data_IF_094922945769
#
_entry.id   IF_094922945769
#
_cell.length_a   1.000
_cell.length_b   1.000
_cell.length_c   1.000
_cell.angle_alpha   90.00
_cell.angle_beta   90.00
_cell.angle_gamma   90.00
#
_symmetry.space_group_name_H-M   'P 1'
#
loop_
_entity.id
_entity.type
_entity.pdbx_description
1 polymer ?
#
# COMPACT_ATOMS: atom_id res chain seq x y z
N UNK A 1 18.99 14.78 5.04
CA UNK A 1 19.80 15.26 3.95
C UNK A 1 20.45 14.25 3.47
N UNK A 2 19.91 14.07 2.15
CA UNK A 2 20.73 12.63 1.21
C UNK A 2 21.67 13.42 0.38
N UNK A 3 22.50 12.98 0.68
CA UNK A 3 23.53 13.65 -0.27
C UNK A 3 24.00 12.43 -1.70
N UNK A 4 23.72 12.96 -2.62
CA UNK A 4 23.73 12.37 -3.88
C UNK A 4 25.23 12.46 -4.44
N UNK A 5 26.25 11.78 -5.14
CA UNK A 5 27.55 11.48 -5.77
C UNK A 5 27.50 11.03 -6.60
N UNK A 6 27.79 11.72 -7.77
CA UNK A 6 28.38 11.11 -8.69
C UNK A 6 26.85 11.53 -10.19
N UNK A 7 27.61 12.25 -11.60
CA UNK A 7 27.28 12.79 -12.49
C UNK A 7 25.89 13.38 -13.08
N UNK A 8 26.09 14.56 -13.98
CA UNK A 8 25.17 15.21 -13.66
C UNK A 8 23.57 15.33 -14.43
N UNK A 9 23.24 14.09 -14.49
CA UNK A 9 22.11 13.68 -14.36
C UNK A 9 20.98 14.36 -13.37
N UNK A 10 20.36 14.86 -13.66
CA UNK A 10 19.24 15.69 -12.65
C UNK A 10 18.26 14.52 -12.72
N UNK A 11 18.19 13.97 -11.47
CA UNK A 11 16.79 12.96 -11.49
C UNK A 11 15.65 14.02 -11.77
N UNK A 12 14.84 13.83 -12.64
CA UNK A 12 13.41 14.06 -12.55
C UNK A 12 13.82 15.28 -13.03
N UNK A 13 14.65 14.97 -14.25
CA UNK A 13 14.87 16.38 -14.88
C UNK A 13 15.01 18.16 -14.04
N UNK A 14 15.66 18.11 -12.92
CA UNK A 14 15.76 19.09 -11.89
C UNK A 14 14.80 19.10 -10.75
N UNK A 15 13.57 18.79 -11.11
CA UNK A 15 11.90 18.64 -10.66
C UNK A 15 11.96 18.24 -9.24
N UNK A 16 10.81 19.01 -8.79
CA UNK A 16 10.88 18.22 -7.05
C UNK A 16 10.40 17.18 -7.07
N UNK A 17 11.03 16.08 -6.36
CA UNK A 17 10.18 14.81 -5.80
C UNK A 17 9.05 15.09 -4.87
N UNK A 18 8.00 14.60 -5.18
CA UNK A 18 7.00 14.53 -4.69
C UNK A 18 6.52 13.17 -3.60
N UNK A 19 7.43 11.95 -4.58
CA UNK A 19 6.62 10.93 -2.99
C UNK A 19 8.23 10.13 -3.59
N UNK A 20 7.93 9.28 -2.88
CA UNK A 20 8.94 8.03 -3.02
C UNK A 20 8.39 6.39 -2.13
N UNK A 21 8.95 5.49 -2.32
CA UNK A 21 8.89 4.45 -1.99
C UNK A 21 9.86 3.41 -1.93
N UNK A 22 10.42 2.55 -0.62
CA UNK A 22 11.26 1.62 -0.38
C UNK A 22 10.43 0.17 -0.86
N UNK A 23 11.79 -0.21 -1.45
CA UNK A 23 11.54 -1.61 -1.81
C UNK A 23 11.42 -2.49 -0.41
N UNK A 24 10.71 -3.70 -0.44
CA UNK A 24 10.53 -4.82 0.65
C UNK A 24 11.87 -4.92 1.52
N UNK A 25 13.04 -4.91 0.99
CA UNK A 25 14.33 -5.39 1.69
C UNK A 25 15.56 -4.05 1.38
N UNK A 26 14.38 -3.13 1.33
CA UNK A 26 15.40 -1.51 1.44
C UNK A 26 16.74 -1.62 0.29
N UNK A 27 16.94 -2.41 -0.65
CA UNK A 27 17.99 -2.62 -1.85
C UNK A 27 17.70 -1.15 -2.50
N UNK A 28 16.21 -0.94 -2.67
CA UNK A 28 16.22 0.04 -3.71
C UNK A 28 14.96 1.07 -3.21
N UNK A 29 15.20 2.34 -3.90
CA UNK A 29 14.28 4.03 -3.57
C UNK A 29 13.81 4.00 -4.79
N UNK A 30 12.25 4.13 -5.12
CA UNK A 30 11.47 4.52 -6.04
C UNK A 30 11.51 5.73 -5.41
N UNK A 31 11.55 6.83 -6.48
CA UNK A 31 11.04 8.36 -6.71
C UNK A 31 9.98 8.64 -7.69
N UNK A 32 8.97 9.66 -7.41
CA UNK A 32 8.89 10.43 -8.74
C UNK A 32 8.37 11.30 -8.34
N UNK A 33 8.04 11.90 -9.55
CA UNK A 33 7.86 13.75 -9.62
C UNK A 33 6.27 14.08 -10.59
N UNK A 34 5.51 15.02 -9.90
CA UNK A 34 3.89 14.85 -10.12
C UNK A 34 4.29 15.81 -11.14
N UNK A 35 5.80 17.07 -11.71
CA UNK A 35 5.48 17.89 -12.45
C UNK A 35 5.91 16.80 -13.59
N UNK A 36 7.09 15.89 -14.20
CA UNK A 36 7.27 15.89 -15.17
C UNK A 36 6.85 14.58 -15.71
N UNK A 37 5.98 13.57 -14.14
CA UNK A 37 5.48 12.43 -14.66
C UNK A 37 6.55 11.50 -14.90
N UNK A 38 8.09 11.63 -13.69
CA UNK A 38 8.79 10.83 -14.29
C UNK A 38 9.23 10.51 -12.65
N UNK A 39 9.71 8.62 -12.96
CA UNK A 39 10.23 7.67 -11.96
C UNK A 39 11.27 7.19 -11.69
N UNK A 40 12.12 7.59 -11.15
CA UNK A 40 13.64 7.43 -11.20
C UNK A 40 14.13 6.17 -9.98
N UNK A 41 14.62 4.64 -10.13
CA UNK A 41 15.20 3.88 -8.93
C UNK A 41 16.36 4.36 -8.98
N UNK A 42 16.60 3.96 -7.55
CA UNK A 42 18.11 4.55 -6.60
C UNK A 42 18.38 2.84 -6.38
N UNK A 43 19.52 2.46 -6.49
CA UNK A 43 20.03 1.16 -5.62
C UNK A 43 20.23 1.90 -4.63
N UNK A 44 20.31 1.48 -3.02
CA UNK A 44 21.00 1.45 -1.74
C UNK A 44 22.22 0.14 -1.91
N UNK A 45 22.85 1.16 -1.54
CA UNK A 45 24.63 -0.06 -1.19
C UNK A 45 25.13 -0.44 0.03
N UNK A 46 25.57 -1.24 0.19
CA UNK A 46 25.91 -1.74 1.51
C UNK A 46 26.45 -0.36 2.28
N UNK A 47 27.54 0.61 1.54
CA UNK A 47 27.73 1.88 2.48
C UNK A 47 26.37 2.78 2.67
N UNK A 48 25.36 2.38 2.30
CA UNK A 48 23.79 3.31 2.40
C UNK A 48 24.39 4.50 1.47
N UNK A 49 25.40 4.62 0.34
CA UNK A 49 25.30 5.24 -0.51
C UNK A 49 24.08 5.05 -1.61
N UNK A 50 23.35 5.90 -2.02
CA UNK A 50 22.12 5.81 -3.16
C UNK A 50 23.03 5.94 -4.25
N UNK A 51 22.76 5.26 -5.41
CA UNK A 51 23.41 5.31 -6.79
C UNK A 51 22.13 5.33 -7.62
N UNK A 52 22.59 6.11 -9.00
CA UNK A 52 20.93 5.46 -9.81
C UNK A 52 21.62 4.46 -10.59
N UNK A 53 20.38 4.20 -10.62
CA UNK A 53 20.07 2.73 -11.56
C UNK A 53 19.21 2.61 -12.49
N UNK A 54 18.29 2.91 -12.57
CA UNK A 54 17.04 2.90 -13.68
C UNK A 54 16.70 4.25 -13.92
N UNK A 55 15.64 4.82 -14.60
CA UNK A 55 14.58 5.53 -14.60
C UNK A 55 13.62 5.49 -15.73
N UNK A 56 12.29 6.08 -15.22
CA UNK A 56 11.07 5.98 -16.86
C UNK A 56 10.78 7.47 -16.91
N UNK A 57 10.28 7.75 -18.13
CA UNK A 57 9.66 9.42 -18.64
C UNK A 57 8.28 9.14 -18.72
N UNK A 58 7.96 10.23 -18.34
CA UNK A 58 6.42 10.19 -18.81
C UNK A 58 6.41 9.28 -20.70
N UNK A 59 6.90 9.48 -21.47
CA UNK A 59 7.15 8.87 -22.81
C UNK A 59 7.32 7.28 -22.87
N UNK A 60 7.97 6.62 -21.78
CA UNK A 60 8.17 5.41 -21.66
C UNK A 60 7.19 4.54 -20.74
N UNK A 61 6.55 5.64 -20.19
CA UNK A 61 5.43 5.18 -18.92
C UNK A 61 3.84 5.75 -20.27
N UNK A 62 4.26 6.07 -21.10
CA UNK A 62 3.12 6.53 -22.54
C UNK A 62 3.37 5.05 -23.42
N UNK A 63 4.71 4.69 -23.64
CA UNK A 63 4.60 3.96 -24.43
C UNK A 63 3.96 2.53 -23.94
N UNK A 64 4.67 2.30 -22.90
CA UNK A 64 4.14 1.12 -22.02
C UNK A 64 2.51 0.94 -21.95
N UNK A 65 2.01 1.78 -21.48
CA UNK A 65 0.67 1.74 -21.22
C UNK A 65 -0.04 2.50 -22.32
N UNK A 66 0.91 2.26 -23.79
CA UNK A 66 -0.22 2.61 -25.18
C UNK A 66 -0.54 1.60 -26.14
N UNK A 67 0.73 0.62 -25.33
CA UNK A 67 1.08 -0.55 -26.01
C UNK A 67 -0.47 -1.34 -26.03
N UNK A 68 -0.86 -1.42 -24.69
CA UNK A 68 -2.51 -1.95 -24.75
C UNK A 68 -3.18 -0.56 -24.45
N UNK A 69 -4.32 -0.29 -24.49
CA UNK A 69 -5.33 0.90 -24.53
C UNK A 69 -5.86 0.91 -23.24
N UNK A 70 -4.94 1.79 -22.71
CA UNK A 70 -5.57 2.43 -21.13
C UNK A 70 -6.17 3.70 -21.81
N UNK A 71 -6.84 3.47 -22.35
CA UNK A 71 -8.13 5.10 -22.71
C UNK A 71 -9.34 4.75 -22.72
N UNK A 72 -9.91 5.12 -21.18
CA UNK A 72 -11.41 4.95 -20.83
C UNK A 72 -11.59 5.82 -20.38
N UNK A 73 -13.01 6.95 -21.00
CA UNK A 73 -13.86 8.23 -20.19
C UNK A 73 -14.42 7.38 -18.84
N UNK A 74 -14.72 5.85 -18.73
CA UNK A 74 -15.37 5.70 -17.48
C UNK A 74 -14.19 4.70 -16.83
N UNK A 75 -13.93 4.91 -15.30
CA UNK A 75 -13.12 4.63 -14.55
C UNK A 75 -13.05 2.79 -14.28
N UNK A 76 -12.19 2.43 -15.18
CA UNK A 76 -12.05 0.95 -15.23
C UNK A 76 -10.26 1.29 -15.47
N UNK A 77 -9.99 0.99 -13.35
CA UNK A 77 -9.00 1.15 -13.01
C UNK A 77 -7.95 -0.36 -13.42
N UNK A 78 -7.49 -0.35 -14.35
CA UNK A 78 -6.23 -1.97 -14.24
C UNK A 78 -5.33 -1.82 -13.36
N UNK A 79 -5.25 -2.78 -12.81
CA UNK A 79 -3.65 -3.34 -12.41
C UNK A 79 -2.49 -3.15 -13.21
N UNK A 80 -1.74 -2.53 -12.91
CA UNK A 80 -0.81 -3.39 -14.06
C UNK A 80 0.81 -3.20 -13.25
N UNK A 81 1.53 -3.97 -13.43
CA UNK A 81 3.12 -4.44 -12.75
C UNK A 81 4.10 -3.96 -13.72
N UNK A 82 4.53 -3.05 -13.75
CA UNK A 82 5.52 -2.32 -14.79
C UNK A 82 7.63 -3.37 -14.22
N UNK A 83 7.91 -3.89 -14.59
CA UNK A 83 9.17 -3.80 -14.67
C UNK A 83 10.37 -2.98 -15.20
N UNK A 84 10.71 -2.18 -14.24
CA UNK A 84 11.96 -0.90 -14.54
C UNK A 84 13.46 -1.11 -15.45
N UNK A 85 13.78 -2.56 -15.16
CA UNK A 85 14.59 -2.79 -15.79
C UNK A 85 14.66 -3.25 -17.44
N UNK A 86 13.50 -3.83 -16.95
CA UNK A 86 13.19 -4.69 -18.90
C UNK A 86 11.94 -3.54 -19.74
N UNK A 87 11.59 -3.03 -19.01
CA UNK A 87 10.32 -2.11 -19.09
C UNK A 87 9.15 -2.50 -19.95
N UNK A 88 8.87 -4.02 -19.30
CA UNK A 88 8.04 -4.71 -19.28
C UNK A 88 6.82 -4.43 -18.81
N UNK A 89 5.48 -4.19 -19.31
CA UNK A 89 4.34 -3.86 -18.34
C UNK A 89 3.53 -5.45 -18.51
N UNK A 90 2.59 -5.47 -17.47
CA UNK A 90 1.47 -6.63 -16.90
C UNK A 90 0.98 -6.48 -16.61
N UNK A 91 -0.49 -6.13 -16.92
CA UNK A 91 -2.07 -6.29 -16.68
C UNK A 91 -2.10 -7.62 -16.05
N UNK A 92 -2.48 -7.09 -14.62
CA UNK A 92 -3.38 -7.98 -13.55
C UNK A 92 -4.69 -8.01 -13.62
N UNK A 93 -5.22 -9.27 -14.22
CA UNK A 93 -6.67 -9.27 -13.78
C UNK A 93 -7.09 -10.56 -13.14
N UNK A 94 -8.43 -10.02 -12.61
CA UNK A 94 -9.10 -10.79 -11.70
C UNK A 94 -10.47 -10.62 -11.40
N UNK A 95 -11.35 -11.28 -11.88
CA UNK A 95 -12.84 -11.46 -11.79
C UNK A 95 -12.93 -10.11 -10.64
N UNK A 96 -13.31 -8.70 -11.04
CA UNK A 96 -13.90 -7.98 -10.07
C UNK A 96 -13.33 -6.97 -8.87
N UNK A 97 -11.40 -7.18 -9.89
CA UNK A 97 -10.53 -6.52 -9.63
C UNK A 97 -10.55 -4.82 -9.45
N UNK A 98 -11.36 -4.50 -10.77
CA UNK A 98 -11.63 -3.03 -11.16
C UNK A 98 -12.04 -1.67 -9.90
N UNK A 99 -11.40 -0.87 -9.99
CA UNK A 99 -11.59 0.39 -8.91
C UNK A 99 -10.86 0.60 -7.82
N UNK A 100 -11.00 1.43 -6.64
CA UNK A 100 -10.25 1.04 -5.66
C UNK A 100 -10.43 0.34 -4.67
N UNK A 101 -8.91 0.11 -4.71
CA UNK A 101 -8.32 -1.30 -3.80
C UNK A 101 -6.96 -0.45 -2.53
N UNK A 102 -7.28 -1.44 -1.36
CA UNK A 102 -5.70 -1.09 -0.63
C UNK A 102 -4.15 -2.21 -1.67
N UNK A 103 -3.29 -2.25 -1.14
CA UNK A 103 -2.24 -3.15 -2.10
C UNK A 103 -0.98 -3.00 -1.48
N UNK A 104 -0.27 -3.84 -1.06
CA UNK A 104 0.59 -4.02 -0.73
C UNK A 104 1.62 -5.38 -1.36
N UNK A 105 2.92 -5.28 -1.32
CA UNK A 105 3.76 -6.77 -1.85
C UNK A 105 4.18 -7.04 -0.41
N UNK A 106 4.07 -8.36 -0.23
CA UNK A 106 4.14 -9.05 0.97
C UNK A 106 5.89 -9.89 0.98
N UNK A 107 6.11 -9.77 2.49
CA UNK A 107 7.76 -9.99 2.34
C UNK A 107 8.10 -11.46 1.88
N UNK A 108 7.03 -12.30 1.03
CA UNK A 108 7.24 -13.57 0.59
C UNK A 108 7.57 -13.24 -1.27
N UNK A 109 7.25 -11.78 -1.38
CA UNK A 109 7.27 -11.66 -2.94
C UNK A 109 5.86 -11.13 -3.44
N UNK A 110 4.90 -11.79 -2.66
CA UNK A 110 3.79 -11.56 -3.21
C UNK A 110 3.26 -10.38 -3.53
N UNK A 111 2.22 -10.29 -4.09
CA UNK A 111 1.27 -8.78 -4.21
C UNK A 111 -0.23 -9.11 -3.71
N UNK A 112 -0.65 -8.78 -2.64
CA UNK A 112 -1.63 -8.60 -2.02
C UNK A 112 -2.56 -7.00 -2.45
N UNK A 113 -3.89 -7.62 -3.27
CA UNK A 113 -4.66 -6.44 -3.60
C UNK A 113 -6.08 -6.85 -2.69
N UNK A 114 -6.65 -5.95 -1.56
CA UNK A 114 -7.80 -5.63 -1.03
C UNK A 114 -9.28 -4.91 -1.39
N UNK A 115 -9.70 -5.29 -2.42
CA UNK A 115 -11.13 -4.72 -2.66
C UNK A 115 -11.88 -4.74 -2.11
N UNK A 116 -12.67 -3.60 -1.80
CA UNK A 116 -14.01 -3.32 -1.20
C UNK A 116 -15.19 -3.59 -1.66
N UNK A 117 -15.94 -2.83 -1.92
CA UNK A 117 -16.81 -2.64 -3.33
C UNK A 117 -16.88 -2.56 -4.33
N UNK A 118 -17.75 -3.10 -4.68
CA UNK A 118 -19.20 -4.01 -4.66
C UNK A 118 -18.76 -5.87 -4.11
N UNK A 119 -17.38 -6.20 -4.35
CA UNK A 119 -17.25 -7.78 -4.49
C UNK A 119 -16.42 -7.96 -3.01
N UNK A 120 -15.51 -6.94 -2.30
CA UNK A 120 -14.95 -7.51 -1.10
C UNK A 120 -14.04 -8.80 -0.63
N UNK A 121 -12.76 -8.40 -1.65
CA UNK A 121 -12.13 -9.49 -2.25
C UNK A 121 -10.98 -9.08 -1.92
N UNK A 122 -9.69 -10.01 -1.32
CA UNK A 122 -8.52 -10.53 -1.32
C UNK A 122 -8.01 -11.26 -2.31
N UNK A 123 -7.17 -10.78 -3.38
CA UNK A 123 -6.17 -11.02 -4.37
C UNK A 123 -5.25 -10.90 -3.78
N UNK A 124 -4.79 -12.18 -4.11
CA UNK A 124 -2.82 -12.78 -3.82
C UNK A 124 -2.70 -13.32 -5.46
N UNK A 125 -2.07 -12.45 -5.83
CA UNK A 125 -0.86 -12.45 -7.14
C UNK A 125 0.62 -12.90 -6.87
N UNK A 126 1.11 -14.23 -7.72
CA UNK A 126 2.56 -14.43 -6.98
C UNK A 126 3.39 -14.35 -8.89
N UNK A 127 4.23 -13.97 -8.24
CA UNK A 127 5.18 -14.20 -10.02
C UNK A 127 5.68 -15.39 -9.95
N UNK A 128 5.42 -16.03 -11.02
CA UNK A 128 5.75 -17.19 -11.41
C UNK A 128 7.30 -17.04 -12.56
N UNK A 129 8.22 -17.97 -12.63
CA UNK A 129 9.07 -18.58 -13.54
C UNK A 129 8.49 -19.38 -14.55
N UNK A 130 7.85 -19.19 -15.17
CA UNK A 130 7.55 -20.48 -16.71
C UNK A 130 8.40 -19.32 -17.63
N UNK A 131 9.35 -20.00 -18.58
CA UNK A 131 9.93 -19.68 -19.66
C UNK A 131 10.89 -18.74 -19.51
N UNK A 132 11.58 -18.39 -18.49
CA UNK A 132 12.37 -16.97 -18.25
C UNK A 132 11.27 -15.58 -18.11
N UNK A 133 10.64 -15.57 -18.64
CA UNK A 133 9.57 -14.30 -18.58
C UNK A 133 8.78 -14.17 -17.14
N UNK A 134 8.98 -13.65 -16.86
CA UNK A 134 8.40 -13.65 -15.11
C UNK A 134 6.69 -13.15 -15.89
N UNK A 135 6.27 -13.72 -15.02
CA UNK A 135 4.18 -13.75 -15.07
C UNK A 135 4.02 -13.17 -13.98
N UNK A 136 3.10 -12.37 -13.27
CA UNK A 136 2.22 -12.65 -12.56
C UNK A 136 0.72 -13.13 -12.51
N UNK A 137 0.33 -13.98 -11.62
CA UNK A 137 -0.90 -14.70 -11.76
C UNK A 137 -1.49 -14.40 -10.17
N UNK A 138 -2.83 -14.89 -10.22
CA UNK A 138 -3.71 -14.54 -9.45
C UNK A 138 -4.01 -16.09 -9.30
N UNK A 139 -2.96 -16.15 -7.68
CA UNK A 139 -2.90 -17.60 -7.10
C UNK A 139 -4.21 -17.75 -5.79
N UNK A 140 -4.90 -16.81 -5.76
CA UNK A 140 -5.82 -16.89 -4.41
C UNK A 140 -6.76 -15.89 -4.71
N UNK A 141 -7.97 -16.21 -4.29
CA UNK A 141 -8.62 -15.06 -3.81
C UNK A 141 -9.42 -15.25 -2.54
N UNK A 142 -9.81 -14.33 -1.20
CA UNK A 142 -10.37 -14.76 -0.37
C UNK A 142 -11.34 -13.28 -0.04
N UNK A 143 -12.59 -13.85 -0.42
CA UNK A 143 -14.08 -13.51 -0.01
C UNK A 143 -13.85 -12.69 1.80
N UNK A 144 -14.13 -11.77 1.31
CA UNK A 144 -13.87 -11.17 2.88
C UNK A 144 -15.61 -10.12 3.55
N UNK A 145 -15.94 -9.82 4.66
CA UNK A 145 -16.76 -9.65 5.09
C UNK A 145 -16.91 -8.15 4.32
N UNK A 146 -18.30 -7.32 4.44
CA UNK A 146 -18.37 -6.34 3.85
C UNK A 146 -17.53 -4.96 4.82
N UNK A 147 -16.31 -4.18 4.80
CA UNK A 147 -15.71 -3.32 5.40
C UNK A 147 -15.98 -1.84 4.80
N UNK A 148 -16.31 -0.81 5.71
CA UNK A 148 -15.48 0.43 5.50
C UNK A 148 -14.14 0.71 4.75
N UNK A 149 -13.13 0.67 5.24
CA UNK A 149 -12.34 0.32 4.96
C UNK A 149 -11.21 -0.63 5.22
N UNK A 150 -9.94 -0.93 4.25
CA UNK A 150 -9.11 -1.91 4.86
C UNK A 150 -7.72 -1.31 4.81
N UNK A 151 -6.81 -2.07 6.04
CA UNK A 151 -5.37 -1.98 5.56
C UNK A 151 -4.56 -3.25 5.70
N UNK A 152 -3.24 -3.33 4.78
CA UNK A 152 -2.42 -4.51 4.46
C UNK A 152 -1.15 -4.29 4.73
N UNK A 153 -0.58 -4.96 5.22
CA UNK A 153 0.72 -5.28 5.76
C UNK A 153 1.76 -5.83 5.07
N UNK A 154 2.78 -5.82 4.94
CA UNK A 154 3.80 -6.59 4.23
C UNK A 154 4.02 -7.84 4.92
N UNK A 155 3.73 -8.39 6.15
CA UNK A 155 4.11 -9.42 6.65
C UNK A 155 1.67 -10.11 6.15
N UNK A 156 1.71 -9.74 5.51
CA UNK A 156 0.28 -10.52 5.20
C UNK A 156 -0.85 -10.51 6.06
N UNK A 157 -0.87 -9.38 7.07
CA UNK A 157 -2.18 -8.93 8.08
C UNK A 157 -2.57 -7.92 6.99
N UNK A 158 -3.97 -8.05 7.13
CA UNK A 158 -4.73 -7.00 6.99
C UNK A 158 -5.98 -6.75 7.43
N UNK A 159 -5.98 -5.60 7.67
CA UNK A 159 -7.42 -4.88 8.76
C UNK A 159 -8.65 -4.17 8.01
N UNK A 160 -9.44 -5.10 8.46
CA UNK A 160 -11.00 -4.87 8.36
C UNK A 160 -11.58 -3.60 8.70
N UNK A 161 -12.08 -2.84 8.53
CA UNK A 161 -12.57 -1.60 9.31
C UNK A 161 -13.86 -2.05 9.28
N UNK A 162 -15.02 -1.86 10.33
CA UNK A 162 -16.10 -1.38 10.36
C UNK A 162 -16.63 -0.38 11.07
N UNK A 163 -17.44 0.83 10.97
CA UNK A 163 -17.65 1.99 11.76
C UNK A 163 -18.87 1.65 12.65
N UNK A 164 -19.88 0.78 11.79
CA UNK A 164 -20.54 -0.01 12.95
C UNK A 164 -20.96 -1.62 12.61
N UNK A 165 -20.67 -1.81 13.90
CA UNK A 165 -20.69 -1.35 15.89
C UNK A 165 -19.21 -0.68 15.61
N UNK A 166 -18.45 -0.35 14.82
CA UNK A 166 -16.48 0.19 15.63
C UNK A 166 -15.98 -1.35 15.62
N UNK A 167 -15.62 -1.73 14.81
CA UNK A 167 -14.74 -3.14 14.67
C UNK A 167 -13.85 -3.29 14.26
N UNK A 168 -12.47 -3.25 14.36
CA UNK A 168 -11.32 -3.57 13.35
C UNK A 168 -11.14 -5.13 13.17
N UNK A 169 -11.28 -6.40 12.59
CA UNK A 169 -10.96 -7.39 12.40
C UNK A 169 -9.62 -7.79 11.52
N UNK A 170 -8.47 -8.72 11.66
CA UNK A 170 -7.63 -9.06 11.23
C UNK A 170 -7.49 -10.37 10.99
N UNK A 171 -6.83 -10.36 9.46
CA UNK A 171 -7.20 -11.50 8.96
C UNK A 171 -5.86 -11.67 8.57
N UNK A 172 -4.91 -13.47 8.21
CA UNK A 172 -3.82 -13.90 7.92
C UNK A 172 -4.05 -13.83 6.68
N UNK A 173 -3.78 -13.23 5.18
CA UNK A 173 -3.82 -13.41 3.87
C UNK A 173 -3.40 -14.76 3.52
N UNK A 174 -2.16 -14.91 4.16
CA UNK A 174 -1.25 -16.11 3.88
C UNK A 174 -1.54 -17.63 4.19
N UNK A 175 -2.27 -17.45 5.59
CA UNK A 175 -3.04 -18.63 5.79
C UNK A 175 -4.19 -19.16 5.74
N UNK A 176 -4.67 -17.56 5.57
CA UNK A 176 -6.07 -17.21 4.83
C UNK A 176 -7.40 -17.73 6.63
N UNK A 177 -6.78 -17.15 7.25
CA UNK A 177 -7.35 -17.20 8.73
C UNK A 177 -7.77 -16.15 9.52
N UNK A 178 -8.73 -16.00 9.73
CA UNK A 178 -8.84 -14.99 10.66
C UNK A 178 -8.25 -15.31 11.67
N UNK A 179 -8.09 -13.96 12.42
CA UNK A 179 -6.84 -14.09 13.46
C UNK A 179 -7.43 -13.65 14.52
N UNK A 180 -7.92 -12.01 14.41
CA UNK A 180 -8.40 -11.45 15.71
C UNK A 180 -9.41 -10.49 15.32
N UNK A 181 -10.28 -10.00 16.30
CA UNK A 181 -11.14 -8.44 16.38
C UNK A 181 -10.53 -7.97 17.26
N UNK A 182 -10.41 -6.43 17.16
CA UNK A 182 -10.65 -4.93 18.49
C UNK A 182 -11.75 -4.57 18.41
N UNK A 183 -12.44 -4.11 19.59
CA UNK A 183 -13.37 -3.57 19.89
C UNK A 183 -13.17 -1.98 20.16
N UNK A 184 -13.54 -1.00 18.78
CA UNK A 184 -13.15 -0.05 19.35
C UNK A 184 -14.36 0.71 20.31
N UNK A 185 -13.89 1.65 21.11
CA UNK A 185 -14.95 1.25 22.19
C UNK A 185 -15.53 3.13 22.20
N UNK A 186 -15.91 3.68 20.61
CA UNK A 186 -16.25 4.83 20.58
C UNK A 186 -16.95 4.52 18.90
N UNK A 187 -18.25 5.46 18.72
CA UNK A 187 -18.70 5.80 17.64
C UNK A 187 -17.37 6.70 16.61
N UNK A 188 -16.50 6.15 16.16
CA UNK A 188 -15.12 6.95 15.56
C UNK A 188 -15.16 6.31 14.38
N UNK A 189 -15.31 7.66 13.37
CA UNK A 189 -14.63 6.87 11.85
C UNK A 189 -12.86 6.61 11.90
N UNK A 190 -12.44 5.73 11.55
CA UNK A 190 -11.38 5.25 11.66
C UNK A 190 -10.29 6.22 10.39
N UNK A 191 -9.53 6.50 10.58
CA UNK A 191 -8.31 7.35 10.25
C UNK A 191 -7.07 6.80 9.71
N UNK A 192 -6.55 5.43 10.27
CA UNK A 192 -5.57 5.12 10.26
C UNK A 192 -5.48 3.89 11.33
N UNK A 193 -4.63 3.01 10.40
CA UNK A 193 -4.01 2.01 11.80
C UNK A 193 -2.63 1.59 10.96
N UNK A 194 -1.93 1.42 12.24
CA UNK A 194 -0.45 0.93 12.34
C UNK A 194 0.14 -0.13 13.11
N UNK A 195 0.38 -0.89 12.60
CA UNK A 195 1.27 -1.94 13.33
C UNK A 195 2.80 -1.39 13.41
N UNK A 196 3.10 -1.59 15.29
CA UNK A 196 4.74 -1.64 16.03
C UNK A 196 5.35 -2.90 14.40
N UNK A 197 7.03 -2.56 14.59
CA UNK A 197 7.88 -3.21 13.70
C UNK A 197 7.98 -4.70 14.36
N UNK A 198 7.86 -5.24 15.17
CA UNK A 198 7.75 -6.43 15.54
C UNK A 198 5.90 -7.29 15.79
N UNK A 199 5.14 -5.82 15.35
CA UNK A 199 3.40 -6.70 15.14
C UNK A 199 2.78 -6.74 17.06
N UNK A 200 3.96 -6.54 18.07
CA UNK A 200 3.30 -6.67 19.12
C UNK A 200 2.20 -5.46 19.41
N UNK A 201 2.09 -4.63 18.56
CA UNK A 201 1.24 -3.54 19.14
C UNK A 201 0.04 -3.22 17.74
N UNK A 202 -0.89 -2.58 18.04
CA UNK A 202 -1.61 -1.98 16.79
C UNK A 202 -1.85 -0.96 17.72
N UNK A 203 -1.74 0.25 16.87
CA UNK A 203 -2.37 2.01 17.01
C UNK A 203 -2.91 1.80 15.61
N UNK A 204 -4.67 2.29 16.39
CA UNK A 204 -5.70 3.16 15.50
C UNK A 204 -5.73 4.34 16.21
N UNK A 205 -6.09 4.87 15.25
CA UNK A 205 -6.33 6.44 14.81
C UNK A 205 -7.80 6.44 14.53
N UNK A 206 -8.31 7.20 15.29
CA UNK A 206 -9.94 7.67 14.68
C UNK A 206 -10.35 9.18 15.23
N UNK A 207 -11.47 9.63 14.54
CA UNK A 207 -12.06 10.61 14.96
C UNK A 207 -13.09 10.68 15.44
N UNK A 208 -13.53 11.56 15.96
CA UNK A 208 -15.20 12.01 16.23
C UNK A 208 -15.67 13.07 16.48
N UNK A 209 -15.77 13.27 15.57
CA UNK A 209 -16.44 14.98 15.01
C UNK A 209 -17.08 15.50 16.55
N UNK A 210 -16.80 16.39 17.08
CA UNK A 210 -16.84 17.69 18.25
C UNK A 210 -15.91 16.94 19.50
N UNK A 211 -15.25 15.79 19.54
CA UNK A 211 -14.36 14.83 20.47
C UNK A 211 -12.92 15.38 20.14
N UNK A 212 -12.76 14.98 18.77
CA UNK A 212 -11.47 15.34 18.16
C UNK A 212 -10.46 14.04 17.88
N UNK A 213 -9.10 13.58 18.23
CA UNK A 213 -8.81 12.58 17.98
C UNK A 213 -8.35 11.61 18.81
N UNK A 214 -8.97 10.85 18.77
CA UNK A 214 -8.42 9.65 19.70
C UNK A 214 -7.60 8.56 18.98
N UNK A 215 -6.19 8.17 19.53
CA UNK A 215 -5.31 6.48 19.22
C UNK A 215 -5.81 5.97 20.53
N UNK A 216 -6.08 4.63 20.17
CA UNK A 216 -5.40 3.68 20.97
C UNK A 216 -4.54 2.44 20.54
N UNK A 217 -3.87 1.88 21.54
CA UNK A 217 -3.04 0.90 21.21
C UNK A 217 -3.42 -0.59 21.50
N UNK A 218 -3.21 -1.25 20.88
CA UNK A 218 -3.93 -2.96 21.41
C UNK A 218 -2.83 -3.53 21.39
N UNK A 219 -2.40 -4.75 22.05
CA UNK A 219 -1.68 -5.82 21.97
C UNK A 219 -2.49 -6.77 20.67
N UNK A 220 -1.66 -7.27 19.88
CA UNK A 220 -1.83 -7.86 18.92
C UNK A 220 -2.23 -9.13 19.31
N UNK A 221 -1.92 -9.79 20.03
CA UNK A 221 -1.57 -11.37 20.65
C UNK A 221 -3.21 -11.85 21.39
N UNK A 222 -3.45 -10.66 21.79
CA UNK A 222 -4.82 -10.48 22.80
C UNK A 222 -5.61 -9.81 22.45
N UNK A 223 -5.56 -8.72 21.41
CA UNK A 223 -6.56 -7.84 21.54
C UNK A 223 -6.67 -7.02 22.38
N UNK A 224 -6.14 -6.91 23.66
CA UNK A 224 -6.06 -6.24 24.87
C UNK A 224 -5.89 -4.56 24.77
N UNK A 225 -6.37 -3.88 24.57
CA UNK A 225 -6.52 -2.33 25.08
C UNK A 225 -5.28 -2.16 26.39
N UNK A 226 -4.32 -1.60 25.72
CA UNK A 226 -3.53 -0.86 26.78
C UNK A 226 -3.26 0.58 26.94
N UNK A 227 -3.52 1.04 26.16
CA UNK A 227 -3.56 2.67 26.58
C UNK A 227 -4.29 3.31 25.51
N UNK A 228 -4.80 4.58 25.51
CA UNK A 228 -5.50 5.59 24.75
C UNK A 228 -5.05 7.07 25.14
N UNK A 229 -5.20 7.63 23.92
CA UNK A 229 -4.84 9.10 24.29
C UNK A 229 -5.74 9.96 23.56
N UNK A 230 -6.01 10.95 23.94
CA UNK A 230 -7.47 11.88 23.52
C UNK A 230 -6.71 13.39 23.34
N UNK A 231 -7.05 14.03 22.22
CA UNK A 231 -6.51 15.15 21.87
C UNK A 231 -7.64 15.41 21.55
N UNK A 232 -7.97 16.81 22.19
CA UNK A 232 -9.47 17.83 21.74
C UNK A 232 -9.21 18.88 20.84
N UNK A 233 -9.78 18.87 19.72
CA UNK A 233 -9.85 20.42 19.41
C UNK A 233 -10.00 21.22 20.24
N UNK A 234 -8.74 22.61 21.00
CA UNK A 234 -9.38 23.59 21.32
C UNK A 234 -10.61 24.14 20.76
N UNK A 235 -11.60 24.66 20.83
CA UNK A 235 -12.09 25.58 20.38
C UNK A 235 -11.29 27.11 20.09
N UNK A 236 -11.15 27.52 19.24
CA UNK A 236 -11.35 28.78 18.98
C UNK A 236 -12.46 29.67 19.69
N UNK A 237 -12.04 30.34 21.19
CA UNK A 237 -13.04 31.05 21.47
C UNK A 237 -13.51 32.23 20.65
N UNK A 238 -14.75 31.76 19.80
CA UNK A 238 -15.30 33.43 19.28
C UNK A 238 -15.75 34.38 20.21
#
# INVERSE_FOLDING_TARGET
>A
MMFCTGKKDFPHGGKEITYYVLSPNMQCIATGSNEDGSIVVWTITKDLIVKYDNSLNANDLERALSADKFYTEDFEVDFAILDITTKSVQILSAQGLEGYTEHTFLENGDLAIVKGDPVYRAYIFSKSNSDGKHKWTCKNIIELEKFNSCHITKKGKSFLCFEIPGLVMQWDLITRKFDMRYILNFGISLSQIKLSFDNALLAIRGFKEGVGINVSIYLTKSGMLVATSKKFRCGSKS
#
